data_IF_324562380965
#
_entry.id   IF_324562380965
#
_cell.length_a   1.000
_cell.length_b   1.000
_cell.length_c   1.000
_cell.angle_alpha   90.00
_cell.angle_beta   90.00
_cell.angle_gamma   90.00
#
_symmetry.space_group_name_H-M   'P 1'
#
loop_
_entity.id
_entity.type
_entity.pdbx_description
1 polymer ?
#
# COMPACT_ATOMS: atom_id res chain seq x y z
N UNK A 1 -16.43 13.29 -3.13
CA UNK A 1 -14.62 13.78 -3.84
C UNK A 1 -14.19 14.35 -2.65
N UNK A 2 -12.98 13.71 -2.19
CA UNK A 2 -12.10 13.55 -1.22
C UNK A 2 -10.69 14.88 -1.46
N UNK A 3 -9.74 14.94 -0.39
CA UNK A 3 -8.93 15.80 -1.14
C UNK A 3 -7.96 15.22 -2.17
N UNK A 4 -7.19 13.97 -1.42
CA UNK A 4 -6.90 12.94 -2.21
C UNK A 4 -7.24 12.74 -3.18
N UNK A 5 -8.95 12.94 -3.82
CA UNK A 5 -9.27 12.60 -5.72
C UNK A 5 -8.94 14.09 -6.36
N UNK A 6 -9.16 15.02 -5.76
CA UNK A 6 -8.36 16.50 -5.85
C UNK A 6 -7.39 16.69 -6.45
N UNK A 7 -6.51 15.76 -5.98
CA UNK A 7 -4.80 15.79 -6.46
C UNK A 7 -4.42 15.08 -7.62
N UNK A 8 -5.58 14.14 -7.68
CA UNK A 8 -5.44 13.04 -8.56
C UNK A 8 -6.12 13.73 -9.70
N UNK A 9 -7.06 14.64 -9.56
CA UNK A 9 -7.76 15.06 -11.00
C UNK A 9 -6.90 15.90 -11.36
N UNK A 10 -6.04 17.13 -10.37
CA UNK A 10 -5.66 18.26 -11.11
C UNK A 10 -3.89 18.10 -10.05
N UNK A 11 -3.08 17.17 -10.35
CA UNK A 11 -2.11 17.42 -9.64
C UNK A 11 -1.08 18.50 -9.50
N UNK A 12 -1.30 19.09 -10.66
CA UNK A 12 -0.10 20.15 -12.07
C UNK A 12 -0.94 21.80 -11.39
N UNK A 13 -2.12 21.55 -10.91
CA UNK A 13 -2.98 23.14 -11.10
C UNK A 13 -3.66 23.88 -9.43
N UNK A 14 -4.06 24.75 -9.22
CA UNK A 14 -4.40 24.88 -8.15
C UNK A 14 -6.06 24.47 -7.55
N UNK A 15 -5.76 23.07 -7.04
CA UNK A 15 -7.00 22.38 -6.51
C UNK A 15 -6.92 22.89 -4.99
N UNK A 16 -8.33 22.59 -4.45
CA UNK A 16 -9.01 22.92 -3.25
C UNK A 16 -8.25 22.34 -2.43
N UNK A 17 -7.35 21.18 -2.44
CA UNK A 17 -6.62 20.69 -1.32
C UNK A 17 -5.07 21.67 -1.05
N UNK A 18 -4.88 22.04 -2.08
CA UNK A 18 -3.49 23.11 -1.99
C UNK A 18 -4.08 24.47 -1.34
N UNK A 19 -5.33 24.90 -1.38
CA UNK A 19 -5.78 26.13 -0.82
C UNK A 19 -6.31 25.88 0.59
N UNK A 20 -6.77 24.75 0.69
CA UNK A 20 -6.71 24.61 2.09
C UNK A 20 -5.63 24.17 3.16
N UNK A 21 -4.69 23.48 2.23
CA UNK A 21 -3.14 23.15 3.27
C UNK A 21 -2.81 24.59 2.96
N UNK A 22 -3.09 25.24 2.34
CA UNK A 22 -2.24 26.54 2.50
C UNK A 22 -1.28 27.08 1.84
N UNK A 23 -0.49 25.95 0.55
CA UNK A 23 0.49 26.13 0.07
C UNK A 23 0.87 27.32 -0.58
N UNK A 24 1.81 27.74 -1.12
CA UNK A 24 2.42 28.91 -1.83
C UNK A 24 2.20 28.62 -3.34
N UNK A 25 0.92 29.25 -3.87
CA UNK A 25 0.68 29.53 -5.39
C UNK A 25 1.65 29.31 -6.40
N UNK A 26 3.00 30.11 -5.30
CA UNK A 26 3.98 30.39 -6.18
C UNK A 26 5.41 29.33 -6.11
N UNK A 27 5.33 28.37 -6.17
CA UNK A 27 6.52 27.41 -6.25
C UNK A 27 8.04 28.22 -6.71
N UNK A 28 8.22 28.76 -5.28
CA UNK A 28 9.63 30.04 -5.67
C UNK A 28 10.63 28.94 -6.12
N UNK A 29 11.78 29.62 -6.14
CA UNK A 29 13.21 28.90 -6.09
C UNK A 29 13.64 28.38 -4.85
N UNK A 30 13.10 28.79 -3.53
CA UNK A 30 13.38 28.60 -2.40
C UNK A 30 12.56 26.77 -1.95
N UNK A 31 11.18 26.78 -2.97
CA UNK A 31 10.54 25.63 -2.78
C UNK A 31 10.35 25.32 -1.42
N UNK A 32 9.65 26.63 -0.54
CA UNK A 32 8.95 26.37 0.80
C UNK A 32 7.33 26.41 0.37
N UNK A 33 6.67 25.05 1.37
CA UNK A 33 5.54 25.31 1.52
C UNK A 33 4.76 26.51 1.85
N UNK A 34 5.45 27.02 3.41
CA UNK A 34 4.83 28.19 3.73
C UNK A 34 5.51 28.95 3.86
N UNK A 35 4.65 30.70 4.23
CA UNK A 35 5.47 31.51 4.72
C UNK A 35 6.24 31.15 6.39
N UNK A 36 7.26 31.83 6.80
CA UNK A 36 7.63 31.45 8.00
C UNK A 36 7.12 31.56 9.44
N UNK A 37 6.07 32.32 9.18
CA UNK A 37 5.06 32.74 9.98
C UNK A 37 3.54 32.11 10.05
N UNK A 38 3.79 31.27 8.29
CA UNK A 38 2.25 30.89 8.50
C UNK A 38 1.54 30.25 9.48
N UNK A 39 0.31 30.41 10.04
CA UNK A 39 -0.66 29.81 10.88
C UNK A 39 -0.19 28.19 10.53
N UNK A 40 -0.41 27.11 11.35
CA UNK A 40 -0.69 25.86 11.32
C UNK A 40 -2.25 25.57 9.90
N UNK A 41 -1.85 24.56 9.38
CA UNK A 41 -2.79 24.46 8.46
C UNK A 41 -3.49 23.28 8.41
N UNK A 42 -4.65 22.84 7.43
CA UNK A 42 -5.06 21.24 7.29
C UNK A 42 -3.84 20.98 7.18
N UNK A 43 -2.58 20.96 6.45
CA UNK A 43 -1.62 19.50 6.63
C UNK A 43 -0.92 19.16 7.77
N UNK A 44 -0.72 20.65 8.13
CA UNK A 44 0.13 20.14 9.77
C UNK A 44 -1.37 19.30 10.60
N UNK A 45 -2.42 19.47 10.20
CA UNK A 45 -3.45 18.40 10.95
C UNK A 45 -3.71 16.84 10.38
N UNK A 46 -2.82 16.72 9.55
CA UNK A 46 -2.80 15.58 8.56
C UNK A 46 -1.30 14.95 9.18
N UNK A 47 -0.27 15.60 9.54
CA UNK A 47 0.82 15.36 9.76
C UNK A 47 0.51 14.67 11.27
N UNK A 48 0.12 15.41 12.32
CA UNK A 48 -0.71 15.28 14.10
C UNK A 48 -1.24 13.70 13.82
N UNK A 49 -2.30 13.45 12.60
CA UNK A 49 -2.62 12.25 12.50
C UNK A 49 -1.56 11.12 12.70
N UNK A 50 -0.66 11.49 11.56
CA UNK A 50 0.10 10.55 11.71
C UNK A 50 1.37 10.54 12.75
N UNK A 51 1.91 11.49 13.01
CA UNK A 51 2.41 11.40 14.24
C UNK A 51 1.48 10.86 15.86
N UNK A 52 0.70 10.94 15.78
CA UNK A 52 -0.78 9.93 16.86
C UNK A 52 -0.14 9.04 16.48
N UNK A 53 -0.53 8.64 15.14
CA UNK A 53 -0.44 7.08 15.16
C UNK A 53 1.02 6.56 15.49
N UNK A 54 1.81 6.87 14.89
CA UNK A 54 3.34 6.67 15.35
C UNK A 54 3.60 5.88 16.72
N UNK A 55 2.79 7.43 17.62
CA UNK A 55 3.19 7.03 18.93
C UNK A 55 2.12 5.87 19.76
N UNK A 56 0.95 5.96 19.41
CA UNK A 56 0.08 4.99 19.60
C UNK A 56 0.56 3.19 19.75
N UNK A 57 0.02 2.67 20.99
CA UNK A 57 1.01 1.37 21.20
C UNK A 57 -0.02 0.57 20.23
N UNK A 58 -1.67 0.97 20.15
CA UNK A 58 -2.64 0.47 19.18
C UNK A 58 -3.10 1.60 18.33
N UNK A 59 -2.96 2.22 17.17
CA UNK A 59 -3.42 3.01 16.05
C UNK A 59 -4.82 2.61 15.76
N UNK A 60 -5.49 1.62 15.66
CA UNK A 60 -6.40 1.68 15.61
C UNK A 60 -7.82 1.89 16.59
N UNK A 61 -7.37 1.88 17.60
CA UNK A 61 -8.50 2.32 18.93
C UNK A 61 -8.44 4.19 18.98
N UNK A 62 -7.51 4.69 17.96
CA UNK A 62 -7.17 6.00 18.38
C UNK A 62 -9.11 6.42 17.76
N UNK A 63 -9.76 7.56 18.37
CA UNK A 63 -10.83 8.66 17.80
C UNK A 63 -11.46 8.72 16.42
N UNK A 64 -9.89 8.64 16.22
CA UNK A 64 -9.96 8.74 14.46
C UNK A 64 -9.47 8.18 13.66
N UNK A 65 -8.96 6.93 14.12
CA UNK A 65 -8.64 5.82 13.22
C UNK A 65 -9.07 5.67 11.75
N UNK A 66 -10.54 5.75 11.76
CA UNK A 66 -10.97 5.74 10.75
C UNK A 66 -10.47 6.78 9.20
N UNK A 67 -9.59 7.60 10.19
CA UNK A 67 -8.62 9.01 9.04
C UNK A 67 -7.39 8.56 9.04
N UNK A 68 -6.56 7.37 9.24
CA UNK A 68 -5.28 6.99 9.47
C UNK A 68 -4.44 6.87 7.94
N UNK A 69 -5.71 5.72 7.34
CA UNK A 69 -5.62 4.94 6.08
C UNK A 69 -5.68 6.22 4.84
N UNK A 70 -7.17 7.24 4.98
CA UNK A 70 -6.61 8.60 4.43
C UNK A 70 -5.79 9.44 4.54
N UNK A 71 -5.59 9.82 5.58
CA UNK A 71 -4.09 10.36 5.73
C UNK A 71 -2.83 10.30 4.89
N UNK A 72 -2.45 8.50 4.73
CA UNK A 72 -1.25 7.80 4.38
C UNK A 72 -2.01 8.27 3.13
N UNK A 73 -3.08 7.71 1.99
CA UNK A 73 -3.20 7.55 1.14
C UNK A 73 -3.03 9.26 0.50
N UNK A 74 -3.48 10.11 1.18
CA UNK A 74 -2.83 11.83 0.92
C UNK A 74 -1.75 12.35 0.98
N UNK A 75 -1.12 11.71 2.03
CA UNK A 75 0.56 11.72 1.81
C UNK A 75 0.93 11.52 0.32
N UNK A 76 0.36 9.67 0.11
CA UNK A 76 1.25 9.74 -1.07
C UNK A 76 0.86 9.84 -2.34
N UNK A 77 -0.44 10.37 -2.74
CA UNK A 77 -0.60 11.32 -3.48
C UNK A 77 0.04 12.98 -3.51
N UNK A 78 0.20 13.47 -2.36
CA UNK A 78 1.34 14.62 -2.37
C UNK A 78 2.62 14.74 -2.65
N UNK A 79 3.39 13.40 -2.30
CA UNK A 79 4.56 13.08 -2.95
C UNK A 79 4.79 12.82 -3.82
N UNK A 80 3.77 12.52 -4.47
CA UNK A 80 4.08 11.77 -6.23
C UNK A 80 4.85 12.32 -7.13
N UNK A 81 5.37 11.84 -8.25
CA UNK A 81 6.27 12.66 -8.83
C UNK A 81 5.19 13.56 -10.08
N UNK A 82 3.32 13.42 -9.85
CA UNK A 82 3.10 13.95 -10.67
C UNK A 82 2.88 15.42 -10.19
N UNK A 83 2.46 14.98 -8.91
CA UNK A 83 2.22 16.45 -7.74
C UNK A 83 3.40 17.46 -7.89
N UNK A 84 2.82 19.00 -8.44
CA UNK A 84 4.12 19.77 -8.15
C UNK A 84 4.99 20.34 -6.95
N UNK A 85 3.93 20.02 -5.65
CA UNK A 85 4.37 20.57 -4.62
C UNK A 85 4.85 18.95 -3.58
N UNK A 86 5.36 17.64 -4.22
CA UNK A 86 6.12 16.72 -4.21
C UNK A 86 7.66 17.04 -3.10
N UNK A 87 8.41 17.84 -4.22
CA UNK A 87 9.78 17.92 -3.77
C UNK A 87 9.72 19.30 -2.29
N UNK A 88 8.60 19.53 -2.51
CA UNK A 88 8.67 20.49 -1.26
C UNK A 88 8.06 19.89 0.35
N UNK A 89 6.87 19.03 -0.05
CA UNK A 89 6.43 18.17 0.40
C UNK A 89 7.44 16.98 1.29
N UNK A 90 8.14 16.49 0.61
CA UNK A 90 9.38 15.79 0.89
C UNK A 90 10.44 16.28 1.77
N UNK A 91 10.68 17.60 1.28
CA UNK A 91 11.54 18.15 2.53
C UNK A 91 10.99 18.88 3.86
N UNK A 92 9.64 18.86 3.84
CA UNK A 92 9.34 18.72 4.74
C UNK A 92 9.05 17.84 5.85
N UNK A 93 8.49 16.66 5.36
CA UNK A 93 8.24 15.82 6.03
C UNK A 93 9.41 14.92 6.43
N UNK A 94 10.69 15.03 5.92
CA UNK A 94 11.96 14.98 6.13
C UNK A 94 12.36 15.91 7.20
N UNK A 95 12.45 17.41 7.24
CA UNK A 95 12.31 18.14 8.31
C UNK A 95 11.86 17.91 9.61
N UNK A 96 11.14 17.12 9.53
CA UNK A 96 10.12 16.08 10.85
C UNK A 96 10.76 14.70 11.16
N UNK A 97 11.50 14.19 10.37
CA UNK A 97 12.10 12.57 10.61
C UNK A 97 10.78 11.57 10.03
N UNK A 98 10.18 12.34 9.13
CA UNK A 98 8.54 11.36 9.38
C UNK A 98 8.90 10.12 8.85
N UNK A 99 9.38 9.86 7.91
CA UNK A 99 9.60 8.68 6.97
C UNK A 99 10.43 7.81 8.20
N UNK A 100 11.67 7.75 8.85
CA UNK A 100 11.86 7.09 9.72
C UNK A 100 11.79 6.58 10.41
N UNK A 101 10.79 7.62 11.17
CA UNK A 101 9.85 7.21 12.54
C UNK A 101 8.89 6.20 11.97
N UNK A 102 8.29 6.38 10.95
CA UNK A 102 7.26 5.40 10.21
C UNK A 102 8.03 3.85 10.22
N UNK A 103 8.83 4.03 9.44
CA UNK A 103 10.07 2.63 9.21
C UNK A 103 10.34 2.04 10.55
N UNK A 104 10.43 2.56 12.15
CA UNK A 104 11.02 2.39 13.00
C UNK A 104 9.86 1.99 13.21
N UNK A 105 8.51 2.19 13.18
CA UNK A 105 7.18 1.98 14.09
C UNK A 105 7.15 0.50 14.01
N UNK A 106 6.66 -0.19 15.42
CA UNK A 106 6.20 -1.19 15.55
C UNK A 106 4.99 -1.57 14.75
N UNK A 107 4.31 -0.87 14.31
CA UNK A 107 3.21 -0.93 13.50
C UNK A 107 3.46 -1.81 11.81
N UNK A 108 4.38 -1.04 11.87
CA UNK A 108 4.77 -1.95 10.30
C UNK A 108 5.38 -3.62 10.34
N UNK A 109 5.78 -4.46 11.59
CA UNK A 109 5.63 -5.51 11.40
C UNK A 109 4.31 -6.03 11.88
N UNK A 110 3.28 -5.44 12.53
CA UNK A 110 1.85 -6.05 12.78
C UNK A 110 1.21 -7.32 11.57
N UNK A 111 1.15 -6.71 10.43
CA UNK A 111 1.03 -7.94 9.66
C UNK A 111 1.60 -9.18 9.52
N UNK A 112 2.62 -9.34 10.53
CA UNK A 112 3.12 -10.39 10.44
C UNK A 112 2.49 -11.24 11.06
N UNK A 113 1.73 -10.73 12.87
CA UNK A 113 1.71 -11.18 14.29
C UNK A 113 -0.09 -11.26 13.81
N UNK A 114 -0.94 -10.95 12.95
CA UNK A 114 -2.24 -10.82 12.66
C UNK A 114 -2.72 -12.26 12.45
N UNK A 115 -3.81 -12.65 13.68
CA UNK A 115 -4.40 -13.71 13.65
C UNK A 115 -5.97 -13.55 12.96
N UNK A 116 -6.25 -14.95 12.32
CA UNK A 116 -7.08 -15.40 11.30
C UNK A 116 -8.26 -14.89 11.99
N UNK A 117 -8.68 -14.96 13.80
CA UNK A 117 -9.67 -14.15 14.44
C UNK A 117 -9.99 -12.70 14.32
N UNK A 118 -8.47 -11.91 13.95
CA UNK A 118 -8.51 -10.31 13.68
C UNK A 118 -9.99 -9.77 12.81
N UNK A 119 -10.53 -11.27 11.80
CA UNK A 119 -11.08 -10.75 10.73
C UNK A 119 -9.84 -9.92 9.36
N UNK A 120 -10.64 -10.19 7.82
CA UNK A 120 -9.98 -10.12 6.90
C UNK A 120 -9.88 -8.82 6.80
N UNK A 121 -10.94 -7.52 7.15
CA UNK A 121 -10.93 -6.06 7.19
C UNK A 121 -9.36 -5.71 7.74
N UNK A 122 -9.14 -6.05 8.83
CA UNK A 122 -8.26 -5.58 9.57
C UNK A 122 -7.10 -5.59 9.01
N UNK A 123 -6.73 -7.18 8.47
CA UNK A 123 -5.60 -7.61 8.30
C UNK A 123 -5.11 -6.77 7.15
N UNK A 124 -6.46 -6.54 5.77
CA UNK A 124 -6.03 -5.83 4.63
C UNK A 124 -6.28 -4.03 4.83
N UNK A 125 -6.40 -3.59 5.53
CA UNK A 125 -6.01 -2.36 5.76
C UNK A 125 -4.54 -2.13 6.52
N UNK A 126 -3.80 -2.84 7.44
CA UNK A 126 -2.67 -2.93 8.04
C UNK A 126 -1.67 -3.24 6.66
N UNK A 127 -2.13 -3.91 5.78
CA UNK A 127 -1.40 -4.34 4.81
C UNK A 127 -1.17 -3.63 3.86
N UNK A 128 -2.11 -2.52 3.86
CA UNK A 128 -2.45 -0.99 2.61
C UNK A 128 -1.56 -0.14 3.53
N UNK A 129 -1.42 0.30 5.17
CA UNK A 129 -1.06 1.16 5.59
C UNK A 129 0.46 0.59 5.32
N UNK A 130 1.28 -0.31 5.68
CA UNK A 130 2.56 -1.20 5.55
C UNK A 130 3.36 -0.60 4.20
N UNK A 131 2.28 -0.81 3.64
CA UNK A 131 2.90 -0.64 1.39
C UNK A 131 2.65 0.18 1.24
N UNK A 132 1.92 1.36 1.89
CA UNK A 132 1.80 3.03 1.94
C UNK A 132 3.32 3.41 2.40
N UNK A 133 3.83 3.17 3.97
CA UNK A 133 4.86 3.06 4.61
C UNK A 133 6.07 2.82 3.40
N UNK A 134 6.23 1.98 3.02
CA UNK A 134 7.29 1.44 2.05
C UNK A 134 7.45 2.51 0.87
N UNK A 135 6.22 2.46 -0.11
CA UNK A 135 6.18 3.75 -0.42
C UNK A 135 6.79 4.63 -0.55
N UNK A 136 6.39 5.63 0.98
CA UNK A 136 6.77 6.75 0.94
C UNK A 136 8.29 6.59 1.11
N UNK A 137 9.11 5.51 1.84
CA UNK A 137 10.19 5.49 2.06
C UNK A 137 11.33 5.17 0.77
N UNK A 138 10.77 4.24 -0.26
CA UNK A 138 10.87 4.37 -1.57
C UNK A 138 11.15 5.58 -1.80
N UNK A 139 10.28 6.33 -2.20
CA UNK A 139 10.83 7.96 -2.95
C UNK A 139 11.63 8.39 -1.80
N UNK A 140 11.16 8.60 -0.72
CA UNK A 140 12.03 9.59 0.11
C UNK A 140 13.53 8.81 0.15
N UNK A 141 14.06 7.94 0.25
CA UNK A 141 15.49 7.21 -0.65
C UNK A 141 16.07 7.65 -1.65
N UNK A 142 15.29 7.68 -2.85
CA UNK A 142 15.19 7.48 -4.11
C UNK A 142 15.78 9.50 -4.04
N UNK A 143 14.83 10.07 -3.98
CA UNK A 143 14.99 11.57 -3.55
C UNK A 143 16.29 11.92 -2.82
N UNK A 144 16.88 11.03 -1.56
CA UNK A 144 18.22 11.34 -0.97
C UNK A 144 19.36 10.81 -1.85
N UNK A 145 19.23 9.78 -1.93
CA UNK A 145 20.03 9.05 -3.15
C UNK A 145 20.66 9.77 -4.58
N UNK A 146 19.61 10.90 -5.25
CA UNK A 146 19.53 11.65 -6.25
C UNK A 146 20.52 12.83 -5.93
N UNK A 147 19.90 13.39 -4.71
CA UNK A 147 20.35 14.43 -4.21
C UNK A 147 22.37 14.22 -3.44
N UNK A 148 22.90 12.78 -3.54
CA UNK A 148 23.94 12.46 -2.74
C UNK A 148 23.69 12.48 -1.11
N UNK A 149 23.00 12.29 -0.84
CA UNK A 149 22.99 11.97 0.64
C UNK A 149 22.44 10.12 0.66
N UNK A 150 23.66 10.05 2.06
CA UNK A 150 24.09 8.28 2.29
C UNK A 150 23.21 7.96 4.03
N UNK A 151 23.34 8.68 4.08
CA UNK A 151 23.32 8.52 5.46
C UNK A 151 21.52 8.15 5.56
N UNK A 152 20.95 8.80 5.77
CA UNK A 152 18.94 8.89 6.39
C UNK A 152 18.81 7.45 5.40
N UNK A 153 19.32 7.34 4.02
CA UNK A 153 19.19 5.98 3.33
C UNK A 153 20.00 4.76 3.92
N UNK A 154 20.58 4.75 4.19
CA UNK A 154 21.61 3.71 5.07
C UNK A 154 20.64 3.40 6.27
N UNK A 155 19.94 4.55 7.13
CA UNK A 155 19.23 4.36 8.08
C UNK A 155 18.44 3.59 7.95
N UNK A 156 17.33 3.89 7.20
CA UNK A 156 16.09 3.15 6.34
C UNK A 156 16.26 1.94 6.18
N UNK A 157 17.33 1.37 4.96
CA UNK A 157 17.93 0.31 4.82
C UNK A 157 18.61 -0.88 5.87
N UNK A 158 19.38 -0.16 6.76
CA UNK A 158 19.61 -1.19 7.79
C UNK A 158 18.59 -1.17 9.14
N UNK A 159 17.45 -0.44 9.02
CA UNK A 159 15.94 -1.03 9.59
C UNK A 159 15.43 -1.86 9.20
N UNK A 160 15.38 -2.29 7.68
CA UNK A 160 14.12 -2.95 6.97
C UNK A 160 15.37 -4.40 6.72
N UNK A 161 16.44 -3.92 6.24
CA UNK A 161 17.05 -5.58 6.04
C UNK A 161 18.25 -6.15 7.41
N UNK A 162 18.34 -5.47 8.36
CA UNK A 162 18.89 -6.33 9.78
C UNK A 162 18.13 -7.13 10.09
N UNK A 163 18.91 -8.03 10.63
CA UNK A 163 17.75 -8.48 12.02
C UNK A 163 16.54 -8.32 12.84
N UNK A 164 15.42 -8.33 12.76
CA UNK A 164 14.16 -8.24 13.66
C UNK A 164 14.11 -8.84 14.36
N UNK A 165 14.18 -7.86 15.78
CA UNK A 165 13.88 -8.90 17.08
C UNK A 165 12.00 -9.17 16.85
N UNK A 166 11.69 -8.21 16.44
CA UNK A 166 9.95 -8.70 15.80
C UNK A 166 9.92 -9.82 14.83
N UNK A 167 11.00 -9.82 14.13
CA UNK A 167 10.27 -11.01 13.19
C UNK A 167 10.76 -12.56 13.95
N UNK A 168 12.18 -12.22 14.82
CA UNK A 168 12.49 -13.57 15.04
C UNK A 168 11.46 -13.82 16.09
N UNK A 169 11.14 -13.22 17.02
CA UNK A 169 9.93 -13.62 18.07
C UNK A 169 8.93 -14.14 17.61
N UNK A 170 8.76 -14.01 16.11
CA UNK A 170 7.53 -14.32 15.38
C UNK A 170 7.79 -16.02 14.88
N UNK A 171 8.37 -15.25 13.69
CA UNK A 171 8.69 -16.53 13.06
C UNK A 171 9.93 -17.74 13.31
N UNK A 172 10.31 -17.37 14.33
CA UNK A 172 11.99 -17.98 15.06
C UNK A 172 13.07 -17.65 13.96
N UNK A 173 14.05 -18.40 14.40
CA UNK A 173 15.31 -18.62 13.38
C UNK A 173 14.75 -19.80 11.99
N UNK A 174 15.04 -18.84 10.92
CA UNK A 174 14.33 -19.68 9.67
C UNK A 174 16.50 -19.95 9.47
N UNK A 175 16.32 -21.33 8.99
CA UNK A 175 17.24 -21.69 8.95
C UNK A 175 17.93 -21.75 7.20
N UNK A 176 18.66 -20.76 7.14
CA UNK A 176 19.71 -20.29 5.64
C UNK A 176 19.36 -18.74 5.46
N UNK A 177 18.16 -18.26 6.26
CA UNK A 177 17.78 -17.27 5.53
C UNK A 177 17.95 -15.80 6.60
N UNK A 178 18.33 -14.60 6.12
CA UNK A 178 18.34 -13.24 6.90
C UNK A 178 16.60 -13.22 7.03
N UNK A 179 16.57 -13.09 8.74
CA UNK A 179 15.12 -12.46 9.54
C UNK A 179 15.00 -10.87 9.13
N UNK A 180 15.08 -10.24 8.18
CA UNK A 180 14.76 -9.15 8.05
C UNK A 180 13.75 -8.86 8.20
N UNK A 181 13.00 -7.52 8.15
CA UNK A 181 11.34 -6.99 8.03
C UNK A 181 11.23 -7.05 6.70
N UNK A 182 11.97 -6.72 5.80
CA UNK A 182 11.13 -6.24 4.33
C UNK A 182 11.14 -7.64 4.01
N UNK A 183 11.89 -8.80 4.38
CA UNK A 183 11.68 -10.22 3.32
C UNK A 183 10.55 -10.88 3.92
N UNK A 184 10.46 -10.61 5.42
CA UNK A 184 9.34 -11.51 5.98
C UNK A 184 8.12 -10.14 5.59
N UNK A 185 7.74 -9.59 5.59
CA UNK A 185 6.50 -8.72 4.93
C UNK A 185 6.83 -9.73 3.70
N UNK A 186 7.30 -9.15 2.42
CA UNK A 186 7.30 -10.02 1.17
C UNK A 186 7.20 -11.55 1.14
N UNK A 187 7.28 -11.75 2.41
CA UNK A 187 6.79 -13.55 2.66
C UNK A 187 5.43 -13.71 2.94
N UNK A 188 5.05 -13.06 3.99
CA UNK A 188 3.73 -13.17 4.52
C UNK A 188 2.72 -11.90 3.74
N UNK A 189 2.91 -11.76 2.53
CA UNK A 189 2.11 -10.95 1.58
C UNK A 189 1.17 -12.02 0.79
N UNK A 190 1.55 -13.06 0.84
CA UNK A 190 0.88 -13.99 -0.20
C UNK A 190 -0.26 -15.01 0.53
N UNK A 191 -1.71 -14.63 -0.59
CA UNK A 191 -2.67 -14.90 -0.28
C UNK A 191 -3.02 -16.08 -0.68
N UNK A 192 -3.34 -17.15 0.07
CA UNK A 192 -4.10 -18.21 -0.68
C UNK A 192 -5.40 -18.25 -0.45
N UNK A 193 -6.33 -17.65 -1.35
CA UNK A 193 -7.92 -17.75 -2.17
C UNK A 193 -8.27 -19.07 -1.54
N UNK A 194 -8.18 -20.02 -1.05
CA UNK A 194 -8.72 -21.80 -1.03
C UNK A 194 -9.66 -21.70 -1.18
N UNK A 195 -10.93 -20.41 -1.08
CA UNK A 195 -12.53 -20.99 -1.27
C UNK A 195 -13.31 -20.51 -2.12
N UNK A 196 -13.47 -21.46 -3.53
CA UNK A 196 -14.29 -20.58 -4.38
C UNK A 196 -15.97 -19.92 -3.93
N UNK A 197 -15.74 -18.79 -4.09
CA UNK A 197 -17.39 -18.48 -2.97
C UNK A 197 -18.55 -18.91 -3.75
N UNK A 198 -18.75 -20.11 -3.38
CA UNK A 198 -20.71 -20.31 -3.93
C UNK A 198 -21.59 -19.58 -4.60
N UNK A 199 -21.74 -19.30 -6.17
CA UNK A 199 -23.18 -18.53 -6.30
C UNK A 199 -24.20 -18.95 -5.63
N UNK A 200 -24.84 -17.46 -5.53
CA UNK A 200 -26.26 -18.06 -4.62
C UNK A 200 -27.29 -18.58 -5.85
N UNK A 201 -28.07 -19.69 -4.95
CA UNK A 201 -29.29 -20.24 -5.77
C UNK A 201 -29.86 -19.18 -5.95
N UNK A 202 -30.44 -19.05 -7.03
CA UNK A 202 -31.29 -18.08 -7.74
C UNK A 202 -32.74 -18.57 -8.13
N UNK A 203 -33.70 -18.67 -7.82
CA UNK A 203 -34.84 -18.65 -8.10
C UNK A 203 -36.02 -17.52 -8.90
N UNK A 204 -35.92 -16.49 -7.93
CA UNK A 204 -36.73 -15.64 -8.44
C UNK A 204 -35.86 -14.50 -9.15
N UNK A 205 -34.42 -14.52 -8.87
CA UNK A 205 -33.39 -13.76 -9.81
C UNK A 205 -33.19 -14.41 -11.27
N UNK A 206 -32.73 -13.98 -12.35
CA UNK A 206 -32.43 -13.51 -13.47
C UNK A 206 -30.90 -14.11 -13.42
N UNK A 207 -30.16 -14.74 -13.18
CA UNK A 207 -28.54 -15.16 -13.25
C UNK A 207 -27.66 -14.67 -14.22
N UNK A 208 -28.13 -14.34 -15.57
CA UNK A 208 -27.79 -13.83 -16.40
C UNK A 208 -27.73 -12.26 -16.03
N UNK A 209 -28.86 -11.56 -16.15
CA UNK A 209 -29.71 -10.46 -15.88
C UNK A 209 -28.29 -9.83 -14.47
N UNK A 210 -28.30 -10.55 -13.46
CA UNK A 210 -27.35 -10.02 -11.93
C UNK A 210 -26.31 -9.82 -12.47
N UNK A 211 -25.85 -10.93 -13.06
CA UNK A 211 -24.39 -10.78 -13.82
C UNK A 211 -23.99 -9.38 -14.48
N UNK A 212 -24.84 -8.57 -15.15
CA UNK A 212 -24.84 -7.85 -15.94
C UNK A 212 -25.28 -6.63 -14.93
N UNK A 213 -26.10 -6.25 -13.97
CA UNK A 213 -26.19 -5.47 -12.96
C UNK A 213 -24.70 -5.54 -12.18
N UNK A 214 -23.97 -6.44 -11.59
CA UNK A 214 -22.86 -6.75 -10.78
C UNK A 214 -21.68 -5.81 -11.72
N UNK A 215 -22.11 -6.12 -13.10
CA UNK A 215 -20.78 -5.49 -13.95
C UNK A 215 -21.19 -3.84 -13.46
N UNK A 216 -22.60 -3.61 -13.49
CA UNK A 216 -23.00 -1.74 -13.31
C UNK A 216 -22.47 -1.44 -11.97
N UNK A 217 -22.58 -2.33 -11.00
CA UNK A 217 -22.31 -1.72 -9.48
C UNK A 217 -20.54 -2.20 -9.37
N UNK A 218 -19.63 -2.34 -10.45
CA UNK A 218 -18.08 -2.47 -10.25
C UNK A 218 -17.89 -1.29 -10.24
N UNK A 219 -16.89 -0.85 -9.18
CA UNK A 219 -16.37 0.66 -8.94
C UNK A 219 -14.75 0.22 -8.82
N UNK A 220 -14.08 1.35 -9.20
CA UNK A 220 -12.41 0.66 -8.37
C UNK A 220 -12.48 1.85 -7.26
N UNK A 221 -12.00 1.08 -6.18
CA UNK A 221 -11.49 2.18 -4.88
C UNK A 221 -10.21 2.89 -5.04
N UNK A 222 -10.05 3.94 -5.01
CA UNK A 222 -8.95 4.79 -4.48
C UNK A 222 -8.19 3.84 -4.74
N UNK A 223 -7.72 2.63 -4.39
CA UNK A 223 -6.35 2.04 -3.99
C UNK A 223 -6.59 1.19 -5.77
N UNK A 224 -7.26 1.42 -6.65
CA UNK A 224 -7.07 0.61 -7.85
C UNK A 224 -7.87 -1.03 -7.97
N UNK A 225 -8.23 -1.56 -6.73
CA UNK A 225 -9.08 -2.69 -6.08
C UNK A 225 -10.67 -2.19 -6.56
N UNK A 226 -10.58 -3.06 -7.47
CA UNK A 226 -12.18 -2.90 -8.18
C UNK A 226 -12.82 -4.20 -6.63
N UNK A 227 -14.54 -3.36 -6.61
CA UNK A 227 -15.43 -3.86 -5.75
C UNK A 227 -16.60 -3.40 -5.88
N UNK A 228 -17.51 -4.06 -5.91
CA UNK A 228 -18.77 -3.84 -6.06
C UNK A 228 -19.51 -3.02 -5.00
N UNK A 229 -20.54 -2.15 -5.58
CA UNK A 229 -21.12 -0.91 -4.63
C UNK A 229 -22.17 -1.93 -4.25
N UNK A 230 -22.32 -1.63 -3.01
CA UNK A 230 -23.22 -2.93 -2.66
C UNK A 230 -24.32 -2.38 -2.08
N UNK A 231 -23.87 -1.07 -1.44
CA UNK A 231 -25.44 0.03 -1.19
C UNK A 231 -26.08 -0.02 -2.65
N UNK A 232 -25.20 0.39 -3.88
CA UNK A 232 -26.13 0.56 -5.00
C UNK A 232 -26.53 -0.79 -5.64
N UNK A 233 -26.35 -1.34 -5.41
CA UNK A 233 -26.51 -3.07 -6.03
C UNK A 233 -28.04 -2.97 -5.12
N UNK A 234 -28.19 -3.18 -3.76
CA UNK A 234 -29.00 -3.10 -2.98
C UNK A 234 -30.81 -1.75 -3.89
N UNK A 235 -29.84 -1.02 -3.83
CA UNK A 235 -30.40 -0.37 -4.17
C UNK A 235 -31.75 -0.45 -5.24
N UNK A 236 -30.70 -1.43 -6.29
CA UNK A 236 -31.17 -1.58 -7.57
C UNK A 236 -32.14 -2.76 -7.65
N UNK A 237 -31.46 -3.91 -6.65
CA UNK A 237 -32.13 -5.10 -6.51
C UNK A 237 -33.79 -4.97 -5.68
N UNK A 238 -33.93 -3.53 -4.27
CA UNK A 238 -35.31 -3.60 -3.90
C UNK A 238 -35.92 -3.03 -4.83
N UNK A 239 -35.29 -1.71 -5.74
CA UNK A 239 -36.44 -0.86 -7.12
C UNK A 239 -37.17 -2.69 -7.45
N UNK A 240 -36.40 -2.98 -8.19
CA UNK A 240 -36.91 -4.46 -9.54
C UNK A 240 -38.20 -5.37 -8.62
N UNK A 241 -37.76 -5.71 -7.16
CA UNK A 241 -39.16 -6.32 -6.33
C UNK A 241 -39.87 -5.39 -6.44
N UNK A 242 -39.98 -4.23 -5.55
CA UNK A 242 -40.56 -3.31 -5.68
C UNK A 242 -41.83 -3.01 -6.99
N UNK A 243 -40.78 -3.12 -8.17
CA UNK A 243 -41.66 -2.50 -9.23
C UNK A 243 -42.29 -4.29 -9.65
N UNK A 244 -42.32 -5.43 -8.95
CA UNK A 244 -43.21 -6.29 -9.18
C UNK A 244 -44.83 -6.37 -8.98
N UNK A 245 -45.00 -5.38 -8.05
CA UNK A 245 -46.57 -5.04 -7.58
C UNK A 245 -47.04 -6.16 -6.71
N UNK A 246 -45.91 -7.32 -6.58
CA UNK A 246 -46.39 -8.65 -5.75
C UNK A 246 -46.93 -8.35 -4.64
N UNK A 247 -47.91 -9.19 -3.68
CA UNK A 247 -48.13 -8.40 -1.73
C UNK A 247 -47.38 -9.93 -1.08
N UNK A 248 -46.38 -11.10 -1.73
CA UNK A 248 -45.84 -11.41 -0.86
C UNK A 248 -44.45 -11.17 -2.01
N UNK A 249 -43.40 -10.35 -0.92
CA UNK A 249 -42.01 -10.34 -1.33
C UNK A 249 -41.14 -11.23 -0.93
N UNK A 250 -41.17 -11.63 0.53
CA UNK A 250 -40.41 -12.27 1.44
C UNK A 250 -39.58 -13.28 0.73
N UNK A 251 -39.72 -14.58 -0.30
CA UNK A 251 -38.81 -15.38 -0.71
C UNK A 251 -37.96 -14.50 -1.63
N UNK A 252 -38.29 -13.19 -2.79
CA UNK A 252 -36.93 -12.92 -3.22
C UNK A 252 -36.38 -11.53 -2.16
N UNK A 253 -36.87 -10.92 -1.21
CA UNK A 253 -35.91 -9.97 -0.14
C UNK A 253 -34.58 -10.93 0.53
N UNK A 254 -35.02 -12.54 0.72
CA UNK A 254 -34.14 -13.52 0.90
C UNK A 254 -33.51 -13.80 -0.13
N UNK A 255 -33.58 -13.67 -1.29
CA UNK A 255 -32.77 -14.26 -2.31
C UNK A 255 -31.85 -12.91 -2.45
N UNK A 256 -32.05 -11.74 -2.52
CA UNK A 256 -31.60 -10.61 -2.14
C UNK A 256 -30.61 -10.70 -0.87
N UNK A 257 -30.84 -11.08 -0.03
CA UNK A 257 -29.99 -11.08 1.14
C UNK A 257 -28.69 -12.07 0.61
N UNK A 258 -29.01 -13.00 0.00
CA UNK A 258 -28.14 -13.99 -0.57
C UNK A 258 -27.12 -13.35 -1.63
N UNK A 259 -27.57 -12.56 -2.55
CA UNK A 259 -26.95 -11.87 -3.58
C UNK A 259 -25.89 -10.91 -2.68
N UNK A 260 -26.45 -10.03 -2.00
CA UNK A 260 -25.69 -9.27 -1.32
C UNK A 260 -24.86 -9.90 -0.60
N UNK A 261 -25.01 -10.76 0.35
CA UNK A 261 -23.75 -11.82 0.84
C UNK A 261 -22.84 -11.95 0.06
N UNK A 262 -23.27 -12.74 -0.83
CA UNK A 262 -22.08 -13.06 -2.37
C UNK A 262 -21.27 -11.87 -2.52
N UNK A 263 -21.62 -10.94 -2.67
CA UNK A 263 -21.30 -9.47 -3.00
C UNK A 263 -20.34 -9.40 -2.29
N UNK A 264 -20.31 -9.09 -0.59
CA UNK A 264 -19.71 -9.13 0.36
C UNK A 264 -18.60 -9.51 0.26
N UNK A 265 -18.83 -10.76 0.27
CA UNK A 265 -17.84 -11.75 0.23
C UNK A 265 -16.87 -12.02 -0.46
N UNK A 266 -17.05 -11.67 -2.34
CA UNK A 266 -16.63 -10.94 -3.29
C UNK A 266 -15.41 -10.08 -2.89
N UNK A 267 -15.81 -8.79 -2.31
CA UNK A 267 -15.50 -7.79 -2.08
C UNK A 267 -14.47 -8.03 -1.12
N UNK A 268 -14.34 -8.89 0.18
CA UNK A 268 -13.71 -9.19 0.98
C UNK A 268 -12.52 -9.97 0.47
N UNK A 269 -12.42 -10.52 -0.81
CA UNK A 269 -11.59 -11.33 -1.26
C UNK A 269 -10.58 -10.24 -1.61
N UNK A 270 -11.30 -9.29 -2.97
CA UNK A 270 -10.64 -8.49 -3.71
C UNK A 270 -9.85 -7.54 -2.81
N UNK A 271 -10.72 -6.85 -1.43
CA UNK A 271 -9.59 -6.59 -0.41
C UNK A 271 -8.22 -6.92 -0.07
N UNK A 272 -8.28 -8.43 0.26
CA UNK A 272 -7.02 -8.92 0.69
C UNK A 272 -6.26 -9.29 -0.42
N UNK A 273 -6.55 -9.21 -1.71
CA UNK A 273 -5.90 -9.23 -2.72
C UNK A 273 -5.22 -7.89 -3.05
N UNK A 274 -6.34 -7.03 -3.04
CA UNK A 274 -5.64 -5.66 -3.54
C UNK A 274 -4.21 -5.48 -2.30
N UNK A 275 -4.88 -5.67 -1.14
CA UNK A 275 -4.03 -4.92 0.52
C UNK A 275 -2.93 -5.94 -0.04
N UNK A 276 -2.70 -6.98 -0.72
CA UNK A 276 -1.39 -7.77 -0.74
C UNK A 276 -0.64 -7.11 -1.55
N UNK A 277 -0.94 -7.15 -2.93
CA UNK A 277 -0.38 -6.16 -3.89
C UNK A 277 0.52 -5.20 -3.44
N UNK A 278 -0.77 -4.36 -2.63
CA UNK A 278 -0.02 -2.93 -2.06
C UNK A 278 0.88 -3.56 -1.45
N UNK A 279 1.19 -4.24 -0.75
CA UNK A 279 2.41 -4.65 0.51
C UNK A 279 3.49 -4.97 0.02
N UNK A 280 3.50 -5.70 -1.36
CA UNK A 280 4.15 -6.02 -2.36
C UNK A 280 4.91 -5.08 -3.47
N UNK A 281 3.64 -4.31 -3.59
CA UNK A 281 4.34 -3.30 -4.19
C UNK A 281 5.18 -1.85 -3.22
N UNK A 282 5.07 -1.82 -2.37
CA UNK A 282 5.68 -1.58 -1.37
C UNK A 282 6.91 -1.69 -0.51
N UNK A 283 7.55 -3.41 -1.03
CA UNK A 283 8.31 -3.90 -0.39
C UNK A 283 9.60 -3.40 -2.14
N UNK A 284 8.72 -3.98 -3.32
CA UNK A 284 9.14 -4.00 -4.58
C UNK A 284 9.55 -2.39 -5.04
N UNK A 285 8.72 -1.39 -4.87
CA UNK A 285 9.52 0.21 -4.52
C UNK A 285 10.58 0.10 -3.95
N UNK A 286 11.09 -0.01 -2.87
CA UNK A 286 12.82 -0.28 -2.19
C UNK A 286 13.80 -0.98 -3.08
N UNK A 287 13.33 -2.35 -3.20
CA UNK A 287 14.31 -3.05 -3.70
C UNK A 287 14.68 -2.60 -5.45
N UNK A 288 13.73 -1.85 -5.78
CA UNK A 288 13.93 -0.97 -7.04
C UNK A 288 14.55 0.15 -6.95
N UNK A 289 14.82 0.68 -5.65
CA UNK A 289 15.57 1.68 -5.65
C UNK A 289 16.84 1.46 -5.20
N UNK A 290 16.92 0.64 -4.88
CA UNK A 290 18.25 -0.19 -4.25
C UNK A 290 18.89 -0.30 -5.10
N UNK A 291 18.56 -1.45 -6.40
CA UNK A 291 19.08 -1.51 -7.61
C UNK A 291 19.20 -0.79 -8.54
N UNK A 292 18.55 0.38 -8.72
CA UNK A 292 18.58 1.85 -9.46
C UNK A 292 19.92 2.12 -9.32
N UNK A 293 20.18 2.14 -8.01
CA UNK A 293 21.56 3.08 -7.23
C UNK A 293 22.56 2.28 -7.03
N UNK A 294 22.70 0.89 -6.97
CA UNK A 294 23.57 0.10 -7.37
C UNK A 294 25.08 0.30 -7.76
N UNK A 295 26.10 0.22 -7.40
CA UNK A 295 26.08 0.08 -6.04
C UNK A 295 25.99 1.23 -5.45
N UNK A 296 25.65 0.86 -4.16
CA UNK A 296 25.07 2.09 -2.66
C UNK A 296 26.42 2.19 -2.10
N UNK A 297 27.22 3.57 -2.00
CA UNK A 297 28.20 3.89 -1.01
C UNK A 297 28.16 3.23 0.39
N UNK A 298 27.08 3.03 0.76
CA UNK A 298 26.91 2.46 2.19
C UNK A 298 27.00 0.91 2.74
N UNK A 299 26.63 0.19 1.66
CA UNK A 299 26.64 -1.15 2.24
C UNK A 299 28.11 -2.00 1.39
N UNK A 300 28.38 -3.02 1.45
CA UNK A 300 29.62 -3.46 0.66
C UNK A 300 28.93 -4.25 -0.59
N UNK A 301 30.12 -4.16 -2.06
CA UNK A 301 29.19 -4.41 -2.92
C UNK A 301 28.85 -6.48 -2.03
N UNK A 302 29.38 -6.94 -1.85
CA UNK A 302 29.29 -8.63 -1.23
C UNK A 302 27.48 -8.41 -0.23
N UNK A 303 27.46 -7.39 0.32
CA UNK A 303 26.26 -7.18 1.17
C UNK A 303 24.96 -6.83 -0.04
N UNK A 304 24.91 -6.20 -1.22
CA UNK A 304 24.49 -5.65 -1.63
C UNK A 304 24.10 -7.04 -2.83
N UNK A 305 25.01 -8.03 -3.30
CA UNK A 305 24.30 -9.21 -3.99
C UNK A 305 23.86 -10.01 -3.08
N UNK A 306 24.24 -10.35 -1.87
CA UNK A 306 23.31 -11.13 -0.51
C UNK A 306 21.77 -10.48 -0.92
N UNK A 307 21.85 -9.39 -0.49
CA UNK A 307 20.02 -8.74 -0.17
C UNK A 307 19.77 -8.95 -2.08
N UNK A 308 20.10 -8.60 -2.66
CA UNK A 308 19.81 -8.57 -4.03
C UNK A 308 19.04 -9.72 -4.47
N UNK A 309 19.93 -11.24 -4.13
CA UNK A 309 19.73 -12.41 -5.24
C UNK A 309 18.49 -12.82 -3.81
N UNK A 310 18.84 -12.47 -2.54
CA UNK A 310 17.93 -13.52 -1.74
C UNK A 310 16.08 -12.30 -2.20
N UNK A 311 16.41 -11.19 -2.37
CA UNK A 311 14.95 -10.95 -3.12
C UNK A 311 14.71 -11.45 -4.14
N UNK A 312 15.64 -11.77 -4.97
CA UNK A 312 15.16 -11.98 -6.22
C UNK A 312 14.62 -13.49 -6.21
N UNK A 313 15.28 -14.01 -5.18
CA UNK A 313 14.97 -16.33 -4.87
C UNK A 313 13.34 -15.56 -4.39
N UNK A 314 13.02 -14.65 -3.39
CA UNK A 314 11.49 -14.48 -2.88
C UNK A 314 10.44 -13.82 -3.91
N UNK A 315 10.75 -13.44 -4.76
CA UNK A 315 10.26 -12.73 -5.82
C UNK A 315 9.91 -14.07 -6.97
N UNK A 316 10.90 -14.92 -7.17
CA UNK A 316 10.52 -15.91 -8.05
C UNK A 316 9.27 -17.00 -7.10
N UNK A 317 9.65 -17.09 -5.73
CA UNK A 317 8.87 -17.95 -4.55
C UNK A 317 7.58 -17.25 -5.14
N UNK A 318 7.44 -15.93 -5.01
CA UNK A 318 5.99 -15.14 -4.97
C UNK A 318 5.58 -15.64 -6.55
N UNK A 319 6.11 -14.88 -7.13
CA UNK A 319 5.50 -15.67 -8.86
C UNK A 319 5.15 -16.55 -8.93
N UNK A 320 5.74 -18.14 -8.09
CA UNK A 320 5.48 -19.30 -8.87
C UNK A 320 4.07 -19.72 -7.94
N UNK A 321 4.28 -19.25 -6.60
CA UNK A 321 2.59 -19.23 -6.10
C UNK A 321 1.46 -18.55 -6.23
N UNK A 322 1.32 -17.23 -6.96
CA UNK A 322 0.52 -16.47 -7.72
C UNK A 322 0.13 -16.90 -8.88
N UNK A 323 -1.50 -16.95 -9.12
CA UNK A 323 -2.05 -17.02 -11.05
C UNK A 323 -1.34 -15.40 -11.69
N UNK A 324 -1.49 -15.97 -13.14
CA UNK A 324 -1.04 -15.30 -13.82
C UNK A 324 -0.77 -13.63 -13.98
N UNK A 325 -2.12 -13.46 -13.75
CA UNK A 325 -3.01 -12.45 -14.15
C UNK A 325 -2.32 -11.18 -13.27
N UNK A 326 -1.40 -10.91 -12.50
CA UNK A 326 -1.22 -10.44 -11.12
C UNK A 326 0.60 -9.56 -11.02
N UNK A 327 1.24 -10.25 -11.83
CA UNK A 327 2.23 -10.27 -11.52
C UNK A 327 3.30 -9.46 -12.23
N UNK A 328 2.86 -8.28 -13.44
CA UNK A 328 4.29 -7.50 -13.84
C UNK A 328 4.82 -6.68 -13.52
N UNK A 329 4.27 -5.97 -12.07
CA UNK A 329 5.17 -5.14 -11.61
C UNK A 329 6.21 -5.74 -10.95
N UNK A 330 6.16 -7.14 -10.22
CA UNK A 330 6.90 -8.14 -9.87
C UNK A 330 8.12 -8.40 -10.71
N UNK A 331 7.65 -9.23 -12.06
CA UNK A 331 8.56 -9.36 -13.14
C UNK A 331 9.51 -8.42 -13.36
N UNK A 332 8.33 -6.67 -13.20
CA UNK A 332 9.60 -5.67 -13.98
C UNK A 332 10.57 -5.84 -12.77
N UNK A 333 10.40 -5.57 -11.38
CA UNK A 333 11.30 -5.66 -10.46
C UNK A 333 12.84 -6.93 -11.05
N UNK A 334 11.91 -8.23 -10.95
CA UNK A 334 12.71 -9.13 -10.67
C UNK A 334 14.06 -9.08 -11.58
N UNK A 335 13.18 -8.44 -12.92
CA UNK A 335 14.33 -8.19 -14.23
C UNK A 335 15.71 -6.71 -14.32
N UNK A 336 14.83 -5.73 -12.90
CA UNK A 336 16.37 -5.39 -12.96
C UNK A 336 16.66 -5.68 -11.68
N UNK A 337 16.39 -6.70 -10.98
CA UNK A 337 17.63 -7.20 -9.46
C UNK A 337 18.28 -7.95 -10.71
N UNK A 338 17.91 -9.17 -11.18
CA UNK A 338 19.14 -9.82 -12.29
C UNK A 338 20.07 -8.98 -12.87
N UNK A 339 19.48 -7.89 -13.85
CA UNK A 339 20.40 -6.96 -14.52
C UNK A 339 21.83 -6.42 -13.29
N UNK A 340 21.05 -5.94 -12.17
CA UNK A 340 21.71 -5.16 -11.04
C UNK A 340 22.90 -6.38 -10.56
N UNK A 341 22.37 -7.51 -10.01
CA UNK A 341 23.16 -8.30 -9.30
C UNK A 341 24.71 -9.05 -10.32
N UNK A 342 23.94 -9.03 -12.07
CA UNK A 342 25.21 -9.46 -13.12
C UNK A 342 26.12 -8.37 -13.01
N UNK A 343 25.83 -6.76 -12.84
CA UNK A 343 26.87 -5.68 -12.74
C UNK A 343 27.35 -5.20 -11.41
N UNK A 344 27.03 -6.12 -10.47
CA UNK A 344 27.41 -6.38 -8.98
C UNK A 344 28.56 -7.33 -9.07
N UNK A 345 28.30 -8.42 -9.60
CA UNK A 345 29.02 -9.26 -9.78
C UNK A 345 30.40 -9.58 -10.53
N UNK A 346 30.24 -9.07 -11.50
CA UNK A 346 30.93 -8.73 -12.30
C UNK A 346 32.13 -7.51 -11.73
N UNK A 347 31.45 -6.45 -10.96
CA UNK A 347 32.99 -5.81 -10.40
C UNK A 347 33.52 -6.40 -8.78
N UNK A 348 32.70 -7.66 -8.25
CA UNK A 348 33.09 -7.78 -7.29
C UNK A 348 33.96 -8.92 -7.78
N UNK A 349 34.05 -9.56 -8.87
CA UNK A 349 34.62 -11.07 -9.16
C UNK A 349 35.59 -10.76 -10.46
N UNK A 350 35.56 -9.32 -10.81
CA UNK A 350 36.37 -8.92 -11.74
C UNK A 350 37.92 -8.96 -11.18
N UNK A 351 38.71 -8.93 -10.19
CA UNK A 351 39.82 -9.46 -10.08
C UNK A 351 40.18 -10.93 -9.52
N UNK A 352 39.50 -11.65 -9.90
CA UNK A 352 40.34 -13.48 -10.01
C UNK A 352 40.74 -13.57 -11.18
#
# INVERSE_FOLDING_TARGET
MGFADSIETDPAGNNLCFLLFGFKHTIDASGQLYDIDAPPTGFHQVLSILEQFIAAADPFQLQFSALIEPAFRLLQRLVSMDCIYSPAVLRFIRSMNLVQQLVTSPFLSTPLSQSPSDGPTLLSVTRMISGSILHLAALEVSSLLKCGHFNQPHEIYSTLLEPSDAVINQEGTVEGGVNNLLFSLLRHSHVELTEEIEYPRLVHFNAHKLHAVFDTCKTTTVFNIAQYDIEYLHALLTREIVSTQAEDTTAANREMEAVLTYGTDINAQLLQRGASEQLVSGCTALLNVMALFAPVPFFSIAIQLDVLTDAAFLLVEYVSGCGADEQVAVCGTLLRLCKTICALAKQEYSEV
#
